data_IF_670729707487
#
_entry.id   IF_670729707487
#
_cell.length_a   1.000
_cell.length_b   1.000
_cell.length_c   1.000
_cell.angle_alpha   90.00
_cell.angle_beta   90.00
_cell.angle_gamma   90.00
#
_symmetry.space_group_name_H-M   'P 1'
#
loop_
_entity.id
_entity.type
_entity.pdbx_description
1 polymer ?
#
# COMPACT_ATOMS: atom_id res chain seq x y z
N UNK A 1 26.83 9.16 8.16
CA UNK A 1 26.07 8.43 6.44
C UNK A 1 24.88 7.72 6.85
N UNK A 2 25.31 6.77 7.42
CA UNK A 2 24.06 5.70 7.93
C UNK A 2 22.60 5.99 7.75
N UNK A 3 22.34 7.16 8.77
CA UNK A 3 21.13 7.59 8.38
C UNK A 3 20.85 8.21 7.11
N UNK A 4 21.01 8.88 6.52
CA UNK A 4 20.42 9.44 5.25
C UNK A 4 20.11 8.43 4.13
N UNK A 5 21.02 7.43 4.35
CA UNK A 5 21.06 6.16 3.46
C UNK A 5 19.08 5.72 3.88
N UNK A 6 18.81 5.68 4.83
CA UNK A 6 17.80 4.84 5.65
C UNK A 6 16.70 5.89 5.13
N UNK A 7 16.58 7.20 5.11
CA UNK A 7 15.93 8.34 4.53
C UNK A 7 15.39 8.32 3.16
N UNK A 8 16.49 7.93 2.31
CA UNK A 8 16.38 8.18 0.66
C UNK A 8 15.73 6.50 0.72
N UNK A 9 15.84 5.45 1.06
CA UNK A 9 15.24 3.86 0.97
C UNK A 9 13.98 4.11 1.10
N UNK A 10 13.58 4.79 2.52
CA UNK A 10 12.18 5.06 3.23
C UNK A 10 11.78 5.94 1.65
N UNK A 11 11.99 6.84 0.97
CA UNK A 11 11.22 7.37 0.34
C UNK A 11 11.10 6.82 -0.80
N UNK A 12 11.76 5.90 -1.19
CA UNK A 12 12.09 5.01 -2.45
C UNK A 12 10.88 3.94 -1.94
N UNK A 13 10.44 3.36 -1.26
CA UNK A 13 9.64 2.46 -0.50
C UNK A 13 8.25 3.49 -0.67
N UNK A 14 8.30 4.65 0.57
CA UNK A 14 6.80 5.14 0.00
C UNK A 14 6.88 5.34 -1.53
N UNK A 15 7.42 5.77 -2.72
CA UNK A 15 7.06 6.14 -3.63
C UNK A 15 6.79 4.90 -4.44
N UNK A 16 7.32 3.71 -4.00
CA UNK A 16 6.87 2.12 -4.61
C UNK A 16 5.21 2.01 -4.19
N UNK A 17 5.40 2.01 -2.60
CA UNK A 17 3.73 2.03 -2.27
C UNK A 17 2.97 2.48 -2.61
N UNK A 18 2.99 4.22 -3.39
CA UNK A 18 1.76 5.21 -4.19
C UNK A 18 1.69 4.40 -5.46
N UNK A 19 3.22 3.92 -6.45
CA UNK A 19 3.03 3.13 -7.59
C UNK A 19 2.24 1.83 -7.38
N UNK A 20 2.29 1.30 -6.44
CA UNK A 20 1.49 0.00 -6.20
C UNK A 20 0.14 0.23 -5.86
N UNK A 21 0.01 1.40 -5.55
CA UNK A 21 -1.37 1.61 -5.29
C UNK A 21 -2.42 2.28 -6.10
N UNK A 22 -1.67 2.85 -7.34
CA UNK A 22 -1.86 3.76 -8.83
C UNK A 22 -1.58 2.46 -9.63
N UNK A 23 -1.35 0.97 -9.71
CA UNK A 23 -0.95 0.38 -10.41
C UNK A 23 -2.43 -0.55 -10.46
N UNK A 24 -3.15 -0.80 -10.14
CA UNK A 24 -4.84 -1.21 -10.52
C UNK A 24 -5.46 -0.64 -11.04
N UNK A 25 -5.73 1.06 -11.34
CA UNK A 25 -6.22 1.66 -11.63
C UNK A 25 -5.49 1.70 -13.31
N UNK A 26 -4.19 1.60 -13.99
CA UNK A 26 -3.51 1.65 -15.10
C UNK A 26 -3.36 -0.06 -15.92
N UNK A 27 -3.51 -1.33 -14.71
CA UNK A 27 -3.43 -2.09 -15.18
C UNK A 27 -4.79 -3.31 -14.35
N UNK A 28 -5.87 -3.16 -15.19
CA UNK A 28 -6.92 -4.48 -15.19
C UNK A 28 -6.69 -5.55 -15.19
N UNK A 29 -5.47 -6.62 -14.61
CA UNK A 29 -4.79 -7.63 -15.19
C UNK A 29 -5.61 -8.19 -14.10
N UNK A 30 -5.66 -9.63 -14.84
CA UNK A 30 -6.81 -10.64 -13.80
C UNK A 30 -6.12 -12.13 -14.08
N UNK A 31 -5.68 -12.72 -12.58
CA UNK A 31 -4.66 -14.07 -13.03
C UNK A 31 -5.43 -14.99 -12.17
N UNK A 32 -5.58 -16.11 -12.57
CA UNK A 32 -6.09 -17.38 -12.48
C UNK A 32 -5.13 -18.59 -11.25
N UNK A 33 -4.92 -18.39 -10.16
CA UNK A 33 -4.32 -19.20 -9.65
C UNK A 33 -5.36 -20.65 -9.41
N UNK A 34 -5.26 -22.07 -9.67
CA UNK A 34 -5.75 -22.83 -9.19
C UNK A 34 -7.92 -22.64 -10.38
N UNK A 35 -8.59 -22.65 -9.32
CA UNK A 35 -10.15 -22.87 -9.92
C UNK A 35 -10.02 -20.80 -9.22
N UNK A 36 -9.75 -20.71 -8.66
CA UNK A 36 -9.60 -19.00 -8.31
C UNK A 36 -9.54 -18.05 -9.59
N UNK A 37 -9.68 -17.19 -9.80
CA UNK A 37 -9.77 -15.72 -10.24
C UNK A 37 -9.35 -14.95 -9.83
N UNK A 38 -7.93 -14.29 -9.45
CA UNK A 38 -7.69 -13.17 -8.74
C UNK A 38 -8.03 -11.74 -9.48
N UNK A 39 -7.94 -11.16 -9.12
CA UNK A 39 -8.20 -9.36 -9.77
C UNK A 39 -7.34 -8.99 -9.46
N UNK A 40 -5.89 -8.37 -10.20
CA UNK A 40 -5.18 -7.60 -9.81
C UNK A 40 -4.81 -6.67 -8.81
N UNK A 41 -6.17 -5.49 -8.91
CA UNK A 41 -6.84 -4.56 -7.97
C UNK A 41 -7.03 -5.17 -6.78
N UNK A 42 -7.84 -6.39 -6.56
CA UNK A 42 -7.94 -7.10 -5.29
C UNK A 42 -6.75 -7.48 -4.79
N UNK A 43 -5.62 -8.25 -5.59
CA UNK A 43 -4.67 -8.84 -4.67
C UNK A 43 -3.67 -7.55 -4.42
N UNK A 44 -3.79 -6.22 -4.92
CA UNK A 44 -2.89 -5.39 -4.24
C UNK A 44 -3.37 -4.69 -3.57
N UNK A 45 -4.35 -4.17 -3.50
CA UNK A 45 -5.34 -3.44 -2.60
C UNK A 45 -5.52 -4.30 -0.82
N UNK A 46 -5.60 -5.76 -0.82
CA UNK A 46 -6.23 -6.61 -0.20
C UNK A 46 -5.26 -7.60 0.67
N UNK A 47 -4.34 -7.82 -0.48
CA UNK A 47 -2.85 -8.95 -0.04
C UNK A 47 -1.68 -7.60 0.19
N UNK A 48 -1.51 -7.38 -1.37
CA UNK A 48 0.00 -6.50 -1.07
C UNK A 48 0.41 -5.60 -0.32
N UNK A 49 -1.05 -4.80 -0.04
CA UNK A 49 -0.82 -3.35 0.37
C UNK A 49 -0.69 -3.21 1.97
N UNK A 50 -1.81 -3.91 2.15
CA UNK A 50 -2.06 -4.07 3.89
C UNK A 50 -0.80 -5.47 4.55
N UNK A 51 0.04 -6.32 3.73
CA UNK A 51 1.10 -6.82 4.21
C UNK A 51 2.06 -5.86 4.16
N UNK A 52 2.35 -5.16 3.58
CA UNK A 52 3.48 -4.12 3.56
C UNK A 52 3.55 -3.58 4.33
N UNK A 53 2.11 -2.88 4.65
CA UNK A 53 1.51 -1.91 5.42
C UNK A 53 2.12 -2.45 7.19
N UNK A 54 1.25 -3.90 6.88
CA UNK A 54 1.37 -4.68 8.55
C UNK A 54 3.28 -4.99 8.85
N UNK A 55 4.00 -5.17 7.68
CA UNK A 55 5.74 -4.95 7.73
C UNK A 55 6.24 -3.39 8.75
N UNK A 56 5.60 -2.47 7.81
CA UNK A 56 5.56 -0.89 8.14
C UNK A 56 5.34 -0.28 9.37
N UNK A 57 4.18 -1.44 10.48
CA UNK A 57 3.57 -1.03 11.81
C UNK A 57 4.46 -1.60 12.44
N UNK A 58 5.01 -3.56 12.48
CA UNK A 58 5.86 -3.83 13.28
C UNK A 58 7.10 -2.67 13.50
N UNK A 59 8.22 -2.27 11.95
CA UNK A 59 9.01 -1.64 11.54
C UNK A 59 9.11 -0.53 12.89
N UNK A 60 7.64 0.24 12.67
CA UNK A 60 7.34 1.30 13.51
C UNK A 60 7.30 1.09 14.77
N UNK A 61 6.61 -0.22 15.56
CA UNK A 61 6.94 -0.10 16.76
C UNK A 61 8.50 -0.73 17.25
N UNK A 62 9.16 -1.60 16.48
CA UNK A 62 10.97 -1.09 16.87
C UNK A 62 11.46 0.10 16.99
N UNK A 63 10.88 1.09 16.37
CA UNK A 63 12.12 2.02 15.90
C UNK A 63 11.61 3.17 16.84
N UNK A 64 10.35 2.68 17.77
CA UNK A 64 9.15 4.14 18.21
C UNK A 64 9.03 5.51 17.08
N UNK A 65 8.64 5.38 16.21
CA UNK A 65 9.03 6.34 15.08
C UNK A 65 7.39 6.66 14.19
N UNK A 66 6.74 7.59 15.53
CA UNK A 66 5.22 7.81 14.96
C UNK A 66 5.06 7.77 13.46
N UNK A 67 6.08 8.66 12.78
CA UNK A 67 5.81 8.68 11.35
C UNK A 67 5.76 7.42 10.29
N UNK A 68 6.21 6.22 10.84
CA UNK A 68 6.03 4.93 10.33
C UNK A 68 5.02 4.60 10.50
N UNK A 69 4.58 4.41 11.97
CA UNK A 69 3.24 3.82 12.05
C UNK A 69 2.15 4.48 11.61
N UNK A 70 1.80 5.53 11.36
CA UNK A 70 1.34 6.33 10.67
C UNK A 70 1.41 6.19 9.12
N UNK A 71 2.37 5.84 8.38
CA UNK A 71 2.05 4.83 7.25
C UNK A 71 1.78 3.72 6.91
N UNK A 72 2.23 3.12 7.82
CA UNK A 72 1.83 1.53 7.68
C UNK A 72 0.33 1.38 8.11
N UNK A 73 -0.53 2.63 9.23
CA UNK A 73 -1.80 2.64 9.19
C UNK A 73 -2.47 2.84 7.88
N UNK A 74 -1.77 3.95 7.21
CA UNK A 74 -2.75 4.27 5.76
C UNK A 74 -2.66 3.51 4.33
N UNK A 75 -1.33 2.50 4.56
CA UNK A 75 -1.19 1.39 3.93
C UNK A 75 -2.19 0.59 4.41
N UNK A 76 -2.52 -0.26 5.66
CA UNK A 76 -3.69 -0.90 5.51
C UNK A 76 -4.69 -0.42 5.82
N UNK A 77 -5.38 0.85 5.71
CA UNK A 77 -6.57 1.30 5.34
C UNK A 77 -6.28 2.00 3.76
N UNK A 78 -5.52 1.46 3.14
CA UNK A 78 -5.52 2.02 1.69
C UNK A 78 -6.80 1.58 0.71
N UNK A 79 -7.56 0.37 0.70
CA UNK A 79 -8.60 0.44 0.44
C UNK A 79 -9.72 1.25 0.82
N UNK A 80 -10.01 1.16 2.43
CA UNK A 80 -11.17 2.22 2.54
C UNK A 80 -11.07 3.48 1.74
N UNK A 81 -9.91 3.49 2.01
CA UNK A 81 -9.05 5.07 1.35
C UNK A 81 -9.86 5.15 -0.13
N UNK A 82 -9.38 4.15 -0.76
CA UNK A 82 -9.28 4.25 -2.35
C UNK A 82 -11.02 4.15 -2.57
N UNK A 83 -12.44 3.68 -1.78
CA UNK A 83 -13.14 3.67 -1.89
C UNK A 83 -13.73 4.57 -1.81
N UNK A 84 -13.45 5.52 -0.77
CA UNK A 84 -13.83 6.51 -0.10
C UNK A 84 -13.63 8.28 -1.78
N UNK A 85 -12.33 7.75 -1.75
CA UNK A 85 -11.99 8.45 -2.91
C UNK A 85 -12.40 8.81 -4.14
N UNK A 86 -12.71 7.22 -4.96
CA UNK A 86 -13.31 6.61 -5.49
C UNK A 86 -15.15 7.09 -5.73
N UNK A 87 -15.96 7.21 -4.38
CA UNK A 87 -16.86 7.82 -4.34
C UNK A 87 -17.58 9.05 -4.55
N UNK A 88 -15.90 9.91 -3.95
CA UNK A 88 -15.72 11.40 -3.53
C UNK A 88 -15.80 11.77 -5.88
N UNK A 89 -14.53 11.19 -6.07
CA UNK A 89 -14.57 12.08 -7.46
C UNK A 89 -15.90 11.56 -8.25
N UNK A 90 -16.10 10.19 -8.36
CA UNK A 90 -17.43 9.71 -9.46
C UNK A 90 -18.67 10.13 -9.27
N UNK A 91 -18.48 11.23 -8.12
CA UNK A 91 -20.30 11.74 -7.69
C UNK A 91 -21.17 11.15 -7.38
N UNK A 92 -22.34 11.28 -6.77
CA UNK A 92 -23.80 10.16 -6.91
C UNK A 92 -24.58 9.75 -8.14
#
# INVERSE_FOLDING_TARGET
>A
MKARLREKALGLFSLFVVVLWLSPNWVNFSFKIGTQSYNWTTFVLFILLPLIGLGYLVLAFFKRKCWLFFFGLACIFAFPITMAVGSFLLGP
#
